data_IF_087331298059
#
_entry.id   IF_087331298059
#
_cell.length_a   1.000
_cell.length_b   1.000
_cell.length_c   1.000
_cell.angle_alpha   90.00
_cell.angle_beta   90.00
_cell.angle_gamma   90.00
#
_symmetry.space_group_name_H-M   'P 1'
#
loop_
_entity.id
_entity.type
_entity.pdbx_description
1 polymer ?
#
# COMPACT_ATOMS: atom_id res chain seq x y z
N UNK A 1 -0.56 16.25 13.32
CA UNK A 1 0.10 15.63 14.42
C UNK A 1 -0.93 16.98 15.58
N UNK A 2 -0.58 18.54 15.09
CA UNK A 2 -1.01 18.91 16.15
C UNK A 2 -2.15 19.08 16.97
N UNK A 3 -3.45 19.14 16.02
CA UNK A 3 -4.59 18.87 16.88
C UNK A 3 -4.31 17.93 17.81
N UNK A 4 -4.09 16.42 17.43
CA UNK A 4 -4.16 15.56 18.42
C UNK A 4 -3.16 15.51 19.36
N UNK A 5 -1.95 16.32 19.14
CA UNK A 5 -1.08 16.25 20.36
C UNK A 5 -1.83 17.35 21.25
N UNK A 6 -2.54 18.29 21.18
CA UNK A 6 -3.05 18.98 22.10
C UNK A 6 -4.27 18.63 22.80
N UNK A 7 -5.13 17.36 21.98
CA UNK A 7 -5.76 16.68 23.01
C UNK A 7 -5.52 15.90 23.65
N UNK A 8 -4.20 15.10 23.54
CA UNK A 8 -4.07 13.73 24.15
C UNK A 8 -2.73 13.78 24.21
N UNK A 9 -2.31 15.02 24.16
CA UNK A 9 -0.13 15.40 24.94
C UNK A 9 0.10 14.83 23.77
N UNK A 10 1.93 14.33 24.67
CA UNK A 10 2.93 14.21 24.07
C UNK A 10 3.09 13.15 24.40
N UNK A 11 3.19 11.82 25.32
CA UNK A 11 3.45 10.87 25.53
C UNK A 11 3.22 9.82 24.14
N UNK A 12 4.74 8.84 24.27
CA UNK A 12 4.87 8.21 23.37
C UNK A 12 3.43 7.06 22.73
N UNK A 13 3.15 6.88 23.94
CA UNK A 13 1.67 5.71 23.56
C UNK A 13 0.51 6.86 22.81
N UNK A 14 0.25 8.15 23.14
CA UNK A 14 -0.57 8.71 22.39
C UNK A 14 0.41 9.31 20.98
N UNK A 15 1.56 9.50 21.00
CA UNK A 15 1.87 9.59 19.49
C UNK A 15 1.66 8.27 18.35
N UNK A 16 1.59 7.03 19.23
CA UNK A 16 1.43 6.07 18.62
C UNK A 16 0.38 5.39 18.34
N UNK A 17 -0.88 6.01 19.37
CA UNK A 17 -2.04 5.91 19.42
C UNK A 17 -2.96 5.71 17.65
N UNK A 18 -2.89 6.61 16.88
CA UNK A 18 -3.54 7.18 15.84
C UNK A 18 -2.88 6.10 14.70
N UNK A 19 -1.47 5.09 14.42
CA UNK A 19 -1.24 3.69 13.61
C UNK A 19 -1.95 2.62 14.08
N UNK A 20 -2.33 2.74 15.91
CA UNK A 20 -3.32 1.69 16.11
C UNK A 20 -4.61 1.52 15.34
N UNK A 21 -5.20 3.21 15.81
CA UNK A 21 -6.73 2.95 15.27
C UNK A 21 -6.94 3.20 13.60
N UNK A 22 -5.67 3.40 12.44
CA UNK A 22 -5.96 3.28 11.37
C UNK A 22 -5.36 1.62 10.71
N UNK A 23 -4.70 0.97 11.76
CA UNK A 23 -4.72 -0.32 11.72
C UNK A 23 -5.81 -1.37 11.96
N UNK A 24 -6.26 -0.69 12.78
CA UNK A 24 -7.97 -1.39 13.13
C UNK A 24 -9.01 -0.85 12.31
N UNK A 25 -9.17 0.32 11.80
CA UNK A 25 -9.63 0.39 10.75
C UNK A 25 -9.90 -0.05 9.42
N UNK A 26 -8.24 -0.36 9.21
CA UNK A 26 -8.13 -1.14 8.03
C UNK A 26 -8.22 -2.39 8.06
N UNK A 27 -8.39 -3.20 8.88
CA UNK A 27 -8.61 -4.11 9.48
C UNK A 27 -10.31 -4.22 8.83
N UNK A 28 -11.14 -3.30 9.51
CA UNK A 28 -12.61 -3.51 8.97
C UNK A 28 -12.84 -3.32 8.03
N UNK A 29 -12.03 -2.72 6.99
CA UNK A 29 -12.24 -2.21 5.56
C UNK A 29 -12.38 -3.82 4.96
N UNK A 30 -10.71 -4.52 5.06
CA UNK A 30 -10.86 -5.66 4.87
C UNK A 30 -11.56 -6.71 4.77
N UNK A 31 -12.13 -6.77 6.08
CA UNK A 31 -13.07 -7.08 6.41
C UNK A 31 -14.67 -7.21 5.54
N UNK A 32 -14.68 -5.91 5.15
CA UNK A 32 -15.96 -5.73 4.52
C UNK A 32 -15.60 -5.56 2.30
N UNK A 33 -14.40 -6.44 2.37
CA UNK A 33 -13.40 -7.08 1.24
C UNK A 33 -13.57 -8.49 0.76
N UNK A 34 -13.51 -8.69 1.97
CA UNK A 34 -12.57 -10.64 1.81
C UNK A 34 -13.11 -11.16 3.18
N UNK A 35 -14.37 -10.55 3.90
CA UNK A 35 -14.60 -11.34 5.21
C UNK A 35 -13.48 -11.59 6.41
N UNK A 36 -13.94 -12.48 7.29
CA UNK A 36 -13.30 -12.72 8.65
C UNK A 36 -11.94 -13.21 8.58
N UNK A 37 -11.41 -14.02 7.27
CA UNK A 37 -10.30 -14.45 7.26
C UNK A 37 -9.33 -13.32 6.65
N UNK A 38 -9.72 -12.77 5.69
CA UNK A 38 -8.79 -11.78 5.15
C UNK A 38 -8.66 -10.65 6.16
N UNK A 39 -9.85 -10.23 7.30
CA UNK A 39 -8.99 -9.75 8.18
C UNK A 39 -7.97 -9.86 9.18
N UNK A 40 -8.45 -11.25 9.65
CA UNK A 40 -7.27 -12.04 10.45
C UNK A 40 -5.87 -12.18 9.61
N UNK A 41 -5.65 -12.10 8.93
CA UNK A 41 -4.68 -12.60 8.07
C UNK A 41 -4.01 -11.14 8.04
N UNK A 42 -4.72 -10.27 7.56
CA UNK A 42 -4.37 -8.60 7.75
C UNK A 42 -4.20 -8.26 9.33
N UNK A 43 -4.75 -8.58 10.08
CA UNK A 43 -4.30 -7.78 11.75
C UNK A 43 -3.33 -8.76 12.30
N UNK A 44 -3.66 -9.88 12.15
CA UNK A 44 -2.52 -11.14 12.71
C UNK A 44 -0.65 -10.56 11.97
N UNK A 45 -0.81 -9.90 10.76
CA UNK A 45 0.45 -10.23 9.84
C UNK A 45 1.37 -9.50 10.79
N UNK A 46 2.73 -10.03 10.91
CA UNK A 46 3.81 -9.39 12.09
C UNK A 46 3.93 -8.21 11.78
N UNK A 47 4.19 -7.49 10.58
CA UNK A 47 4.52 -6.36 9.80
C UNK A 47 3.29 -5.49 10.48
N UNK A 48 1.91 -5.90 9.71
CA UNK A 48 1.00 -5.07 10.22
C UNK A 48 1.34 -4.45 12.29
N UNK A 49 1.35 -5.34 12.58
CA UNK A 49 1.27 -5.63 13.87
C UNK A 49 2.63 -4.86 14.61
N UNK A 50 3.69 -4.88 14.21
CA UNK A 50 4.99 -4.22 14.26
C UNK A 50 5.03 -2.30 13.73
N UNK A 51 4.29 -1.88 12.73
CA UNK A 51 4.04 -0.99 12.21
C UNK A 51 2.88 0.00 12.91
N UNK A 52 1.72 -0.62 13.23
CA UNK A 52 1.04 -0.50 14.07
C UNK A 52 1.08 0.43 15.14
N UNK A 53 2.57 -0.07 15.38
CA UNK A 53 3.22 0.40 16.90
C UNK A 53 4.19 1.55 16.82
N UNK A 54 4.61 1.85 15.48
CA UNK A 54 5.14 2.87 15.29
C UNK A 54 4.93 4.27 14.88
N UNK A 55 4.87 5.56 15.49
CA UNK A 55 4.68 6.46 15.24
C UNK A 55 4.64 7.38 14.05
N UNK A 56 4.27 6.30 12.48
CA UNK A 56 4.97 6.82 11.44
C UNK A 56 3.66 6.68 10.25
N UNK A 57 3.67 7.19 8.93
CA UNK A 57 2.61 7.38 8.04
C UNK A 57 2.08 6.23 7.80
N UNK A 58 2.54 5.17 7.89
CA UNK A 58 2.50 3.82 7.60
C UNK A 58 0.86 3.61 7.72
N UNK A 59 0.62 2.97 8.37
CA UNK A 59 -0.93 2.60 8.71
C UNK A 59 -1.99 3.23 8.22
N UNK A 60 -1.71 4.42 8.04
CA UNK A 60 -2.28 5.68 7.78
C UNK A 60 -2.93 5.58 6.12
N UNK A 61 -1.68 5.94 5.62
CA UNK A 61 -1.52 5.73 4.08
C UNK A 61 -2.19 3.78 3.71
N UNK A 62 -1.96 2.88 4.66
CA UNK A 62 -2.25 1.23 4.60
C UNK A 62 -3.87 1.48 4.65
N UNK A 63 -4.78 2.40 5.57
CA UNK A 63 -5.81 2.29 5.62
C UNK A 63 -6.56 3.65 4.32
N UNK A 64 -6.25 4.23 3.92
CA UNK A 64 -6.79 5.32 3.42
C UNK A 64 -6.92 4.89 1.54
N UNK A 65 -5.59 3.75 1.43
CA UNK A 65 -5.46 3.05 -0.04
C UNK A 65 -6.55 1.42 0.36
N UNK A 66 -6.86 1.03 1.62
CA UNK A 66 -7.61 0.07 1.63
C UNK A 66 -8.88 0.75 1.36
N UNK A 67 -9.37 1.50 1.88
CA UNK A 67 -10.21 2.50 1.66
C UNK A 67 -10.55 2.90 0.04
N UNK A 68 -9.53 3.55 -0.45
CA UNK A 68 -9.51 3.14 -1.92
C UNK A 68 -10.21 2.12 -2.71
N UNK A 69 -9.39 1.40 -2.34
CA UNK A 69 -9.73 -0.31 -2.95
C UNK A 69 -11.18 -0.43 -2.30
N UNK A 70 -11.53 -0.51 -1.40
CA UNK A 70 -13.31 -1.00 -1.08
C UNK A 70 -13.72 0.07 -2.33
N UNK A 71 -13.95 1.03 -2.13
CA UNK A 71 -14.94 1.91 -3.46
C UNK A 71 -14.47 1.83 -4.61
N UNK A 72 -13.16 1.61 -5.47
CA UNK A 72 -12.65 1.35 -6.36
C UNK A 72 -13.57 -0.58 -7.05
N UNK A 73 -13.41 -1.04 -6.12
CA UNK A 73 -14.10 -2.38 -6.61
C UNK A 73 -15.59 -2.21 -6.75
N UNK A 74 -16.16 -1.77 -5.51
CA UNK A 74 -17.93 -1.12 -5.69
C UNK A 74 -17.97 -0.75 -6.89
N UNK A 75 -17.47 -0.15 -7.55
CA UNK A 75 -17.47 0.83 -8.48
C UNK A 75 -17.46 -0.08 -9.89
N UNK A 76 -16.52 -1.07 -9.79
CA UNK A 76 -16.71 -2.22 -10.80
C UNK A 76 -17.32 -3.39 -10.30
N UNK A 77 -17.64 -3.71 -9.21
CA UNK A 77 -18.91 -4.77 -9.09
C UNK A 77 -20.78 -4.05 -9.75
N UNK A 78 -20.71 -3.05 -10.10
CA UNK A 78 -21.79 -2.04 -10.22
C UNK A 78 -22.22 -2.15 -12.20
N UNK A 79 -23.16 -2.96 -12.30
CA UNK A 79 -23.03 -2.50 -13.32
C UNK A 79 -24.39 -1.58 -14.00
N UNK A 80 -24.63 -0.30 -14.47
CA UNK A 80 -25.02 0.11 -14.84
C UNK A 80 -24.76 2.00 -14.32
N UNK A 81 -25.68 2.96 -14.95
CA UNK A 81 -25.35 4.27 -13.70
C UNK A 81 -26.41 4.09 -12.65
N UNK A 82 -26.06 4.09 -11.99
CA UNK A 82 -27.08 3.90 -10.72
C UNK A 82 -26.58 5.41 -9.98
N UNK A 83 -27.03 6.27 -9.31
CA UNK A 83 -27.56 7.86 -9.08
C UNK A 83 -26.59 7.62 -7.41
N UNK A 84 -26.51 6.50 -6.92
CA UNK A 84 -25.70 6.13 -6.09
C UNK A 84 -24.27 5.65 -6.00
N UNK A 85 -23.86 5.65 -6.97
CA UNK A 85 -22.70 5.62 -7.73
C UNK A 85 -21.55 6.82 -7.51
N UNK A 86 -22.87 8.46 -7.52
CA UNK A 86 -22.29 9.82 -7.34
C UNK A 86 -21.28 9.95 -6.42
N UNK A 87 -21.47 9.97 -5.13
CA UNK A 87 -20.98 9.31 -3.89
C UNK A 87 -19.70 8.74 -4.01
N UNK A 88 -19.34 7.53 -4.43
CA UNK A 88 -18.38 6.21 -4.41
C UNK A 88 -16.82 6.57 -4.84
N UNK A 89 -17.47 7.56 -6.07
CA UNK A 89 -15.74 8.16 -7.13
C UNK A 89 -15.59 9.25 -6.38
N UNK A 90 -16.15 10.39 -5.74
CA UNK A 90 -15.85 11.34 -5.02
C UNK A 90 -15.12 10.76 -4.12
N UNK A 91 -15.98 9.38 -2.64
CA UNK A 91 -14.71 8.97 -2.18
C UNK A 91 -13.63 8.47 -2.35
N UNK A 92 -13.71 7.60 -3.20
CA UNK A 92 -12.37 7.46 -3.79
C UNK A 92 -11.13 8.38 -4.22
N UNK A 93 -12.02 9.38 -5.24
CA UNK A 93 -11.04 10.54 -5.42
C UNK A 93 -10.39 11.26 -4.37
N UNK A 94 -11.55 11.67 -2.95
CA UNK A 94 -10.93 11.64 -1.60
C UNK A 94 -9.78 11.00 -1.32
N UNK A 95 -9.81 9.55 -1.06
CA UNK A 95 -8.97 8.92 -0.30
C UNK A 95 -7.65 8.46 -1.06
N UNK A 96 -7.66 8.66 -2.87
CA UNK A 96 -6.27 8.78 -3.22
C UNK A 96 -5.99 10.01 -3.26
N UNK A 97 -6.49 11.11 -2.80
CA UNK A 97 -5.50 12.24 -2.45
C UNK A 97 -5.00 12.35 -1.28
N UNK A 98 -5.64 12.12 -0.48
CA UNK A 98 -5.30 11.92 1.12
C UNK A 98 -4.06 11.02 0.97
N UNK A 99 -3.89 9.34 0.42
CA UNK A 99 -3.38 8.90 0.74
C UNK A 99 -1.77 9.19 -0.29
N UNK A 100 -1.81 10.15 -1.31
CA UNK A 100 -0.84 10.49 -2.08
C UNK A 100 -0.53 11.80 -1.32
N UNK A 101 -0.83 12.91 -0.54
CA UNK A 101 -0.98 14.03 0.82
C UNK A 101 0.15 12.97 2.10
N UNK A 102 -0.05 12.02 2.25
CA UNK A 102 0.13 11.17 3.26
C UNK A 102 1.18 10.67 3.01
N UNK A 103 1.63 9.74 2.00
CA UNK A 103 2.45 9.16 1.41
C UNK A 103 3.04 9.69 -0.25
N UNK A 104 3.84 9.85 -0.74
CA UNK A 104 4.31 9.94 -2.07
C UNK A 104 4.19 8.45 -3.09
N UNK A 105 4.98 7.52 -1.78
CA UNK A 105 4.86 6.04 -2.67
C UNK A 105 3.21 5.28 -2.68
N UNK A 106 2.30 6.04 -2.62
CA UNK A 106 0.90 5.53 -2.61
C UNK A 106 1.00 6.11 -4.47
N UNK A 107 1.59 6.44 -5.09
CA UNK A 107 1.45 6.59 -6.38
C UNK A 107 1.56 5.25 -7.20
N UNK A 108 1.81 4.35 -6.88
CA UNK A 108 1.89 2.94 -7.06
C UNK A 108 0.92 2.36 -7.39
N UNK A 109 -0.01 2.36 -6.67
CA UNK A 109 -1.06 1.75 -6.59
C UNK A 109 -1.97 2.49 -7.15
N UNK A 110 -2.18 4.42 -6.85
CA UNK A 110 -2.72 4.72 -7.65
C UNK A 110 -2.24 4.68 -9.07
N UNK A 111 -1.24 5.10 -9.56
CA UNK A 111 -1.56 4.64 -10.93
C UNK A 111 -1.77 3.23 -11.53
N UNK A 112 -2.37 2.26 -10.66
CA UNK A 112 -2.46 0.87 -10.75
C UNK A 112 -4.24 0.85 -11.21
N UNK A 113 -4.75 1.76 -10.29
CA UNK A 113 -6.01 1.93 -10.72
C UNK A 113 -6.53 2.72 -11.57
N UNK A 114 -5.77 3.86 -11.99
CA UNK A 114 -5.81 4.91 -13.31
C UNK A 114 -5.87 3.61 -14.40
N UNK A 115 -4.38 2.87 -14.62
CA UNK A 115 -4.43 2.01 -15.56
C UNK A 115 -5.31 0.58 -15.84
N UNK A 116 -5.90 0.42 -14.84
CA UNK A 116 -6.81 -0.39 -14.44
C UNK A 116 -8.29 -0.32 -15.07
N UNK A 117 -8.58 1.27 -14.94
CA UNK A 117 -9.64 1.83 -15.62
C UNK A 117 -9.41 1.80 -17.23
N UNK A 118 -8.20 2.44 -17.73
CA UNK A 118 -8.31 2.51 -18.79
C UNK A 118 -8.12 1.23 -19.83
N UNK A 119 -7.78 0.03 -19.55
CA UNK A 119 -7.33 -1.05 -19.52
C UNK A 119 -9.17 -1.67 -19.80
N UNK A 120 -10.00 -0.95 -19.08
CA UNK A 120 -11.77 -1.47 -18.74
C UNK A 120 -12.25 -0.51 -19.49
N UNK A 121 -11.61 0.35 -20.30
CA UNK A 121 -12.00 1.33 -21.21
C UNK A 121 -12.95 2.20 -20.42
N UNK A 122 -13.05 2.34 -19.59
CA UNK A 122 -13.76 3.09 -18.19
C UNK A 122 -13.36 4.36 -18.33
N UNK A 123 -13.17 5.36 -19.44
CA UNK A 123 -12.43 6.65 -19.53
C UNK A 123 -13.33 7.72 -18.43
N UNK A 124 -14.99 7.97 -18.07
CA UNK A 124 -15.07 8.67 -17.50
C UNK A 124 -14.55 8.73 -15.96
N UNK A 125 -14.41 7.04 -15.57
CA UNK A 125 -13.81 7.36 -13.65
C UNK A 125 -12.18 7.20 -14.12
N UNK A 126 -11.36 6.60 -15.75
CA UNK A 126 -10.21 7.77 -15.65
C UNK A 126 -10.03 8.85 -15.62
N UNK A 127 -11.22 9.73 -16.16
CA UNK A 127 -10.24 11.26 -16.20
C UNK A 127 -10.52 11.95 -14.93
N UNK A 128 -11.97 11.75 -14.21
CA UNK A 128 -12.08 11.93 -13.18
C UNK A 128 -11.08 11.71 -11.95
N UNK A 129 -10.69 10.22 -12.01
CA UNK A 129 -9.61 10.06 -11.08
C UNK A 129 -8.41 11.10 -10.87
N UNK A 130 -8.31 10.87 -12.27
CA UNK A 130 -6.62 11.79 -13.04
C UNK A 130 -7.13 13.30 -12.63
N UNK A 131 -7.83 13.88 -12.89
CA UNK A 131 -8.26 15.16 -12.22
C UNK A 131 -8.21 15.43 -10.98
N UNK A 132 -8.52 14.35 -10.09
CA UNK A 132 -8.29 14.86 -8.79
C UNK A 132 -6.94 14.66 -8.52
N UNK A 133 -6.41 13.69 -9.12
CA UNK A 133 -4.66 13.66 -8.67
C UNK A 133 -4.24 14.26 -9.24
N UNK A 134 -4.48 14.93 -10.34
CA UNK A 134 -3.50 16.36 -11.14
C UNK A 134 -3.55 17.51 -10.07
N UNK A 135 -4.87 17.96 -9.86
CA UNK A 135 -5.40 18.95 -8.70
C UNK A 135 -4.68 18.76 -7.38
N UNK A 136 -4.60 17.79 -7.18
CA UNK A 136 -4.14 17.38 -5.52
C UNK A 136 -2.43 17.47 -5.81
N UNK A 137 -2.05 17.14 -7.32
CA UNK A 137 -0.69 17.12 -7.40
C UNK A 137 0.10 18.62 -7.63
N UNK A 138 -1.05 19.22 -8.31
CA UNK A 138 -0.53 20.76 -8.04
C UNK A 138 -0.47 21.78 -7.04
N UNK A 139 -1.62 21.31 -6.04
CA UNK A 139 -1.41 21.61 -5.19
C UNK A 139 -0.18 21.89 -3.95
N UNK A 140 0.05 20.77 -4.04
CA UNK A 140 1.33 20.74 -3.18
C UNK A 140 2.82 20.45 -4.15
N UNK A 141 2.85 21.10 -5.76
CA UNK A 141 3.69 20.78 -6.14
C UNK A 141 5.00 22.02 -5.66
N UNK A 142 4.91 23.05 -5.15
CA UNK A 142 6.18 23.49 -4.71
C UNK A 142 6.67 23.13 -3.12
N UNK A 143 5.84 22.06 -2.68
CA UNK A 143 6.15 21.61 -1.20
C UNK A 143 6.97 20.00 -2.13
N UNK A 144 6.33 19.34 -2.68
CA UNK A 144 7.64 18.63 -3.32
C UNK A 144 8.48 18.71 -4.32
N UNK A 145 8.84 19.88 -5.11
CA UNK A 145 9.77 20.38 -5.57
C UNK A 145 10.88 20.53 -4.57
N UNK A 146 10.40 21.38 -3.19
CA UNK A 146 11.49 21.15 -1.91
C UNK A 146 11.80 20.53 -1.71
N UNK A 147 11.17 18.97 -1.23
CA UNK A 147 11.21 18.23 -1.02
C UNK A 147 12.35 16.88 -1.89
N UNK A 148 11.86 17.61 -3.25
CA UNK A 148 13.02 16.57 -4.35
C UNK A 148 14.18 16.85 -4.28
N UNK A 149 14.58 18.62 -4.06
CA UNK A 149 15.88 19.02 -3.74
C UNK A 149 16.70 18.54 -2.93
N UNK A 150 15.83 18.78 -1.90
CA UNK A 150 16.67 18.42 0.00
C UNK A 150 16.69 16.89 -0.42
N UNK A 151 15.66 15.86 -0.97
CA UNK A 151 16.33 14.54 -1.24
C UNK A 151 17.64 14.36 -1.89
N UNK A 152 17.85 15.10 -3.22
CA UNK A 152 19.43 15.14 -4.09
C UNK A 152 20.01 15.65 -3.11
N UNK A 153 20.48 16.61 -2.73
CA UNK A 153 21.53 17.33 -1.72
C UNK A 153 21.57 16.19 -0.42
N UNK A 154 20.80 15.25 0.23
CA UNK A 154 20.76 14.25 1.05
C UNK A 154 21.58 13.20 0.72
N UNK A 155 21.55 12.90 -0.54
CA UNK A 155 21.92 11.77 -1.07
C UNK A 155 23.57 12.30 -1.89
N UNK A 156 23.53 13.08 -2.18
CA UNK A 156 25.01 13.51 -2.59
C UNK A 156 25.81 13.43 -1.29
N UNK A 157 25.17 14.11 -0.27
CA UNK A 157 25.87 14.56 1.28
C UNK A 157 26.25 13.21 1.88
N UNK A 158 25.55 12.63 2.32
CA UNK A 158 25.18 11.32 2.94
C UNK A 158 26.18 9.88 2.31
N UNK A 159 27.17 9.86 2.58
CA UNK A 159 27.94 8.90 2.23
C UNK A 159 27.01 7.43 2.19
N UNK A 160 26.71 6.73 1.60
CA UNK A 160 26.53 5.41 0.88
C UNK A 160 24.94 5.48 1.37
N UNK A 161 24.59 6.46 1.53
CA UNK A 161 22.54 6.62 1.78
C UNK A 161 22.19 5.87 0.69
N UNK A 162 22.29 5.92 -0.57
CA UNK A 162 21.95 4.90 -1.72
C UNK A 162 21.27 3.54 -1.33
N UNK A 163 22.58 3.04 -0.66
CA UNK A 163 22.68 1.69 -0.32
C UNK A 163 21.62 1.18 0.63
N UNK A 164 20.68 2.38 1.65
CA UNK A 164 20.01 2.07 2.65
C UNK A 164 18.80 1.87 2.17
N UNK A 165 18.40 3.15 1.39
CA UNK A 165 17.26 3.39 0.62
C UNK A 165 16.66 2.51 -0.31
N UNK A 166 17.45 1.15 -0.40
CA UNK A 166 16.61 0.32 -1.34
C UNK A 166 17.06 0.59 -2.75
N UNK A 167 17.81 -0.04 -3.41
CA UNK A 167 18.47 -0.16 -4.64
C UNK A 167 17.21 -0.99 -5.42
N UNK A 168 17.25 -0.70 -7.27
CA UNK A 168 17.07 -1.83 -8.14
C UNK A 168 17.32 -3.18 -7.72
N UNK A 169 17.27 -3.65 -7.24
CA UNK A 169 18.25 -5.34 -7.01
C UNK A 169 17.08 -6.63 -6.90
N UNK A 170 17.55 -7.83 -7.56
CA UNK A 170 17.14 -8.89 -7.21
C UNK A 170 16.44 -9.21 -6.20
N UNK A 171 17.87 -9.15 -4.76
CA UNK A 171 17.06 -9.51 -3.38
C UNK A 171 16.25 -8.24 -2.54
N UNK A 172 16.49 -7.34 -2.87
CA UNK A 172 15.32 -6.38 -2.36
C UNK A 172 13.61 -6.32 -3.00
N UNK A 173 13.95 -6.74 -4.18
CA UNK A 173 12.66 -7.04 -4.94
C UNK A 173 11.92 -8.62 -4.38
N UNK A 174 13.17 -9.91 -3.59
CA UNK A 174 12.79 -10.81 -3.05
C UNK A 174 12.40 -10.90 -1.97
N UNK A 175 13.03 -10.02 -0.87
CA UNK A 175 12.69 -9.30 0.31
C UNK A 175 11.27 -9.06 0.62
N UNK A 176 10.54 -8.78 -0.75
CA UNK A 176 8.99 -7.90 -0.23
C UNK A 176 8.27 -9.29 0.22
N UNK A 177 8.10 -9.83 -0.60
CA UNK A 177 6.88 -11.32 -0.55
C UNK A 177 7.66 -12.21 1.02
N UNK A 178 8.72 -12.30 1.21
CA UNK A 178 9.43 -12.47 2.38
C UNK A 178 8.93 -11.79 3.71
N UNK A 179 9.26 -10.50 3.84
CA UNK A 179 8.60 -9.85 4.92
C UNK A 179 7.25 -9.60 4.80
N UNK A 180 6.12 -9.95 3.49
CA UNK A 180 4.81 -9.94 3.57
C UNK A 180 4.22 -10.84 4.40
N UNK A 181 5.26 -11.97 4.49
CA UNK A 181 4.78 -13.12 4.67
C UNK A 181 5.21 -13.91 6.06
N UNK A 182 6.41 -13.17 6.65
CA UNK A 182 7.10 -14.01 7.63
C UNK A 182 7.10 -12.60 8.81
N UNK A 183 7.12 -11.36 8.12
CA UNK A 183 7.51 -10.41 9.41
C UNK A 183 9.29 -9.62 9.25
N UNK A 184 9.09 -8.56 10.25
CA UNK A 184 11.00 -8.12 10.30
C UNK A 184 11.27 -9.26 10.92
N UNK A 185 11.31 -10.28 11.63
CA UNK A 185 11.72 -11.26 12.42
C UNK A 185 13.14 -11.91 11.32
N UNK A 186 13.79 -11.65 12.59
CA UNK A 186 15.07 -12.57 11.68
C UNK A 186 15.56 -13.03 12.78
N UNK A 187 16.52 -14.34 12.56
CA UNK A 187 17.55 -14.80 13.39
C UNK A 187 18.43 -15.26 13.17
N UNK A 188 19.12 -15.98 14.05
CA UNK A 188 20.56 -17.15 13.79
C UNK A 188 20.16 -18.63 14.08
N UNK A 189 20.97 -19.39 13.00
CA UNK A 189 21.36 -19.12 11.94
C UNK A 189 21.15 -18.70 10.72
N UNK A 190 21.78 -18.15 9.95
CA UNK A 190 20.96 -17.23 8.84
C UNK A 190 20.54 -17.92 7.81
N UNK A 191 21.40 -19.30 7.56
CA UNK A 191 20.63 -20.46 6.71
C UNK A 191 19.43 -21.49 7.40
N UNK A 192 19.05 -21.43 8.55
CA UNK A 192 17.52 -21.74 8.85
C UNK A 192 16.76 -20.66 8.95
N UNK A 193 16.87 -19.52 9.00
CA UNK A 193 16.32 -18.12 8.81
C UNK A 193 15.40 -18.16 6.96
N UNK A 194 16.42 -18.23 6.43
CA UNK A 194 16.35 -18.49 4.62
C UNK A 194 15.82 -19.50 4.59
N UNK A 195 15.69 -20.75 5.11
CA UNK A 195 14.93 -22.04 4.54
C UNK A 195 13.49 -21.75 4.89
N UNK A 196 13.14 -21.48 6.42
CA UNK A 196 12.24 -21.30 6.87
C UNK A 196 11.23 -20.03 5.90
N UNK A 197 12.04 -19.16 6.10
CA UNK A 197 11.49 -17.95 5.57
C UNK A 197 10.80 -18.10 4.02
N UNK A 198 11.86 -18.87 3.39
CA UNK A 198 11.60 -19.39 1.77
C UNK A 198 10.57 -19.86 1.71
N UNK A 199 10.85 -21.20 3.02
CA UNK A 199 9.05 -22.33 2.45
C UNK A 199 7.92 -22.16 2.57
N UNK A 200 7.77 -21.06 4.18
CA UNK A 200 6.67 -20.20 3.93
C UNK A 200 6.40 -19.34 3.00
N UNK A 201 7.72 -18.42 2.43
CA UNK A 201 6.94 -17.46 1.40
C UNK A 201 6.51 -18.56 0.00
N UNK A 202 7.25 -19.26 -0.69
CA UNK A 202 6.50 -20.70 -1.10
C UNK A 202 5.42 -21.08 -0.73
N UNK A 203 5.28 -21.68 0.23
CA UNK A 203 3.75 -22.04 0.46
C UNK A 203 2.94 -21.13 0.55
N UNK A 204 2.95 -19.10 1.00
CA UNK A 204 1.70 -18.64 0.27
C UNK A 204 1.35 -18.33 -1.15
N UNK A 205 2.99 -18.26 -2.12
CA UNK A 205 3.16 -18.21 -2.97
C UNK A 205 2.06 -19.66 -4.12
N UNK A 206 2.10 -20.66 -3.73
CA UNK A 206 1.57 -21.38 -4.03
C UNK A 206 0.20 -21.62 -3.78
N UNK A 207 -0.21 -21.14 -2.56
CA UNK A 207 -1.92 -20.69 -2.33
C UNK A 207 -2.51 -19.49 -3.28
N UNK A 208 -1.71 -18.56 -3.36
CA UNK A 208 -2.00 -17.85 -4.45
C UNK A 208 -2.08 -17.90 -6.16
N UNK A 209 -1.67 -19.17 -6.05
CA UNK A 209 -1.37 -19.63 -7.63
C UNK A 209 -2.71 -20.41 -7.83
N UNK A 210 -3.19 -21.16 -6.77
CA UNK A 210 -4.53 -22.06 -6.60
C UNK A 210 -5.81 -21.37 -6.75
N UNK A 211 -5.58 -20.07 -6.31
CA UNK A 211 -6.68 -19.55 -6.71
C UNK A 211 -6.61 -18.44 -7.40
N UNK A 212 -5.55 -17.91 -8.05
CA UNK A 212 -5.55 -16.76 -9.20
C UNK A 212 -6.92 -17.15 -10.38
N UNK A 213 -6.64 -18.60 -10.89
CA UNK A 213 -8.20 -18.58 -11.92
C UNK A 213 -9.26 -18.80 -11.63
N UNK A 214 -9.77 -18.59 -10.68
CA UNK A 214 -11.21 -18.87 -9.89
C UNK A 214 -12.25 -17.93 -10.13
N UNK A 215 -11.69 -16.73 -10.05
CA UNK A 215 -12.98 -15.32 -10.76
C UNK A 215 -12.01 -13.91 -10.76
N UNK A 216 -13.10 -13.16 -11.73
CA UNK A 216 -12.46 -12.28 -12.67
C UNK A 216 -12.14 -11.08 -11.47
N UNK A 217 -12.60 -11.16 -10.17
CA UNK A 217 -12.38 -10.84 -8.78
C UNK A 217 -11.04 -10.47 -8.23
N UNK A 218 -10.72 -11.92 -8.40
CA UNK A 218 -9.29 -12.38 -7.45
C UNK A 218 -8.30 -11.92 -8.91
N UNK A 219 -8.57 -12.05 -9.97
CA UNK A 219 -7.83 -11.45 -11.12
C UNK A 219 -7.69 -10.43 -10.77
N UNK A 220 -8.57 -8.48 -10.82
CA UNK A 220 -8.40 -7.73 -10.66
C UNK A 220 -7.31 -7.75 -9.57
N UNK A 221 -7.74 -8.35 -8.43
CA UNK A 221 -6.90 -8.03 -6.88
C UNK A 221 -5.60 -8.15 -6.85
N UNK A 222 -5.16 -9.67 -7.55
CA UNK A 222 -3.71 -10.19 -8.18
C UNK A 222 -3.30 -9.05 -8.94
N UNK A 223 -3.93 -8.39 -9.80
CA UNK A 223 -3.35 -7.06 -10.56
C UNK A 223 -3.04 -6.13 -9.97
N UNK A 224 -3.43 -5.86 -9.00
CA UNK A 224 -3.62 -4.91 -7.96
C UNK A 224 -2.43 -4.93 -6.70
N UNK A 225 -2.07 -6.36 -7.10
CA UNK A 225 -0.66 -7.11 -6.13
C UNK A 225 0.18 -6.54 -6.33
N UNK A 226 0.40 -6.92 -7.68
CA UNK A 226 1.66 -6.81 -8.61
C UNK A 226 2.05 -5.91 -9.66
N UNK A 227 0.89 -5.04 -9.74
CA UNK A 227 1.35 -4.32 -10.53
C UNK A 227 2.03 -2.57 -10.45
N UNK A 228 1.46 -2.78 -8.94
CA UNK A 228 2.20 -1.42 -8.09
C UNK A 228 4.14 -1.71 -8.01
N UNK A 229 4.25 -2.77 -7.71
CA UNK A 229 5.73 -3.89 -7.33
C UNK A 229 6.50 -3.67 -8.33
N UNK A 230 5.80 -3.75 -9.99
CA UNK A 230 6.85 -3.92 -10.83
C UNK A 230 6.26 -2.06 -11.56
N UNK A 231 5.91 -1.28 -10.95
CA UNK A 231 6.19 0.33 -11.18
C UNK A 231 7.44 0.31 -10.31
N UNK A 232 7.16 0.11 -8.83
CA UNK A 232 8.19 0.85 -7.99
C UNK A 232 9.43 -0.02 -8.30
N UNK A 233 9.74 -0.97 -8.62
CA UNK A 233 11.13 -1.83 -9.15
C UNK A 233 11.45 -1.25 -10.28
N UNK A 234 10.46 -0.64 -11.56
CA UNK A 234 11.37 0.17 -12.69
C UNK A 234 11.63 1.83 -12.07
N UNK A 235 10.75 2.06 -11.64
CA UNK A 235 11.25 3.53 -10.37
C UNK A 235 12.21 3.33 -9.95
N UNK A 236 12.87 2.33 -9.08
CA UNK A 236 13.84 2.11 -8.39
C UNK A 236 15.01 2.04 -9.24
N UNK A 237 15.08 1.88 -10.68
CA UNK A 237 16.60 2.24 -11.44
C UNK A 237 17.10 3.64 -11.30
N UNK A 238 16.18 5.00 -10.92
CA UNK A 238 16.14 6.00 -11.30
C UNK A 238 16.05 6.67 -9.71
N UNK A 239 15.56 6.11 -9.01
CA UNK A 239 15.27 6.84 -7.40
C UNK A 239 15.22 5.22 -6.20
N UNK A 240 16.15 5.17 -5.28
CA UNK A 240 16.02 4.33 -4.60
C UNK A 240 14.85 4.20 -3.68
N UNK A 241 13.64 3.12 -3.78
CA UNK A 241 12.52 3.55 -3.09
C UNK A 241 11.76 1.90 -2.97
N UNK A 242 13.04 0.91 -3.22
CA UNK A 242 12.83 -0.63 -3.58
C UNK A 242 12.59 -1.23 -1.93
N UNK A 243 11.89 -0.77 -1.31
CA UNK A 243 11.76 -1.42 0.44
C UNK A 243 10.88 -1.68 0.89
N UNK A 244 10.78 -3.20 1.34
CA UNK A 244 9.14 -3.75 1.49
C UNK A 244 8.32 -2.57 2.69
N UNK A 245 9.17 -1.88 3.28
CA UNK A 245 7.78 -1.25 3.84
C UNK A 245 7.11 -0.27 3.14
N UNK A 246 7.80 0.00 2.64
CA UNK A 246 6.87 1.68 1.22
C UNK A 246 5.62 0.86 1.09
N UNK A 247 6.18 -0.93 0.34
CA UNK A 247 4.70 -1.10 -0.05
C UNK A 247 3.35 -2.13 0.96
N UNK A 248 3.89 -1.25 2.06
CA UNK A 248 2.74 -2.56 3.12
C UNK A 248 1.60 -1.68 2.92
N UNK A 249 0.97 -0.90 2.67
CA UNK A 249 -0.37 -0.84 1.72
C UNK A 249 -1.13 -2.32 1.20
N UNK A 250 0.16 -2.69 0.33
CA UNK A 250 -0.20 -4.07 -0.44
C UNK A 250 -0.51 -5.47 0.43
N UNK A 251 -0.37 -5.32 1.65
CA UNK A 251 -0.53 -6.89 2.54
C UNK A 251 -2.16 -6.76 2.71
N UNK A 252 -2.92 -5.81 2.89
CA UNK A 252 -4.84 -5.74 2.65
C UNK A 252 -4.62 -6.40 1.32
N UNK A 253 -4.19 -6.51 0.29
CA UNK A 253 -4.63 -6.46 -0.87
C UNK A 253 -4.38 -8.74 -1.08
N UNK A 254 -3.27 -8.45 -0.48
CA UNK A 254 -2.68 -9.99 0.07
C UNK A 254 -3.33 -10.63 0.81
N UNK A 255 -3.82 -9.95 1.66
CA UNK A 255 -4.55 -10.64 2.91
C UNK A 255 -6.21 -11.24 2.09
N UNK A 256 -6.77 -10.22 1.59
CA UNK A 256 -8.09 -10.43 0.49
C UNK A 256 -7.48 -11.62 -0.49
N UNK A 257 -6.52 -11.66 -0.76
CA UNK A 257 -6.21 -13.24 -2.23
C UNK A 257 -6.32 -13.99 -1.13
N UNK A 258 -5.28 -14.14 -0.30
CA UNK A 258 -5.19 -15.36 0.72
C UNK A 258 -6.47 -16.04 1.22
N UNK A 259 -7.99 -14.86 1.17
CA UNK A 259 -8.87 -15.82 1.95
C UNK A 259 -10.07 -16.11 0.66
N UNK A 260 -9.53 -15.96 -0.19
CA UNK A 260 -10.71 -16.46 -1.38
C UNK A 260 -10.35 -18.03 -2.38
#
# INVERSE_FOLDING_TARGET
MKLWTNLFGYSEIALRMPSILFSLMTGYVVYLIGGVWAMAFFLFNPLIVYYSQEARMYMMVTFLLTAALYFFLKILSTKGLDSRLRGNDILLGLFISLAFLTFYGSIFLIVSFLIYYLYKKNYKFFILNTLYFILITLLISPLLYQQLINSKVALSQVTNWSLVLGKANLKDLLLIPVKFSIGRISFYPKWLYWGIAGGWTGFVMLTIKTVFQKTVFIKTVFYLLIFPLILGFLVSFFTPMLQYFRFIYLIPILAIILAS
#
